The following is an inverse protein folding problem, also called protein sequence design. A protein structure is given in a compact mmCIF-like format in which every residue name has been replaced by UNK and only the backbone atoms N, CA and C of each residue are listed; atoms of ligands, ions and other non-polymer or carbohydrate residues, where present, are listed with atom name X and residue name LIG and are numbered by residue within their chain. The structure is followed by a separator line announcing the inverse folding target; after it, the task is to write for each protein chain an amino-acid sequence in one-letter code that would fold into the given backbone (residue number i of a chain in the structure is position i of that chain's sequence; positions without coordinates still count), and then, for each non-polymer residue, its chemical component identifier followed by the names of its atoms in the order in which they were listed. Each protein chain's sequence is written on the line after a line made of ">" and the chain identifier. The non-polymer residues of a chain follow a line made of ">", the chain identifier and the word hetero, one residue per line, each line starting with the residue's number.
data_IF_166682931464
#
_entry.id   IF_166682931464
#
_cell.length_a   1.000
_cell.length_b   1.000
_cell.length_c   1.000
_cell.angle_alpha   90.00
_cell.angle_beta   90.00
_cell.angle_gamma   90.00
#
_symmetry.space_group_name_H-M   'P 1'
#
loop_
_entity.id
_entity.type
_entity.pdbx_description
1 polymer ?
#
# COMPACT_ATOMS: atom_id res chain seq x y z
N UNK A 1 1.52 19.19 -3.78
CA UNK A 1 2.44 19.16 -2.48
C UNK A 1 1.30 19.47 -1.61
N UNK A 2 0.57 18.35 -0.96
CA UNK A 2 -0.46 18.32 -0.22
C UNK A 2 0.17 20.06 0.62
N UNK A 3 -0.88 21.26 0.92
CA UNK A 3 -0.73 22.25 1.99
C UNK A 3 -0.27 21.56 3.67
N UNK A 4 0.43 21.94 4.14
CA UNK A 4 0.60 21.56 5.94
C UNK A 4 0.70 23.07 6.34
N UNK A 5 0.33 22.83 7.65
CA UNK A 5 0.98 23.99 8.79
C UNK A 5 1.92 23.21 9.86
N UNK A 6 2.54 24.19 10.34
CA UNK A 6 3.31 24.39 11.77
C UNK A 6 2.45 25.20 12.40
N UNK A 7 2.25 24.84 13.82
CA UNK A 7 1.90 25.85 15.18
C UNK A 7 2.76 25.64 16.45
N UNK A 8 2.81 26.49 17.02
CA UNK A 8 3.19 26.53 18.54
C UNK A 8 2.16 26.09 19.39
N UNK A 9 2.28 25.39 20.44
CA UNK A 9 0.86 25.12 21.23
C UNK A 9 1.99 24.63 22.76
N UNK A 10 2.43 26.26 23.84
CA UNK A 10 3.08 25.70 25.19
C UNK A 10 4.94 25.94 24.71
N UNK A 11 5.07 24.75 25.34
CA UNK A 11 6.67 24.42 24.48
C UNK A 11 6.42 23.48 23.53
N UNK A 12 5.73 23.20 22.46
CA UNK A 12 5.92 22.13 21.98
C UNK A 12 5.08 22.93 20.76
N UNK A 13 5.44 22.24 19.64
CA UNK A 13 5.43 22.82 17.79
C UNK A 13 4.34 21.72 17.69
N UNK A 14 2.87 21.61 16.67
CA UNK A 14 2.23 20.95 16.55
C UNK A 14 2.49 21.27 14.61
N UNK A 15 2.47 20.44 13.88
CA UNK A 15 1.96 20.31 12.64
C UNK A 15 0.64 19.53 12.15
N UNK A 16 -0.19 19.87 10.77
CA UNK A 16 -1.52 19.72 10.65
C UNK A 16 -0.92 19.76 9.23
N UNK A 17 -1.90 18.71 8.25
CA UNK A 17 -1.86 18.41 6.91
C UNK A 17 -3.74 17.71 6.65
N UNK A 18 -3.97 18.09 5.71
CA UNK A 18 -5.23 17.06 5.62
C UNK A 18 -4.48 15.88 4.64
N UNK A 19 -5.31 14.46 5.28
CA UNK A 19 -5.94 13.54 4.59
C UNK A 19 -7.27 13.53 4.69
N UNK A 20 -7.39 12.30 3.08
CA UNK A 20 -8.98 11.61 3.43
C UNK A 20 -9.23 10.53 4.36
N UNK A 21 -10.86 10.87 4.54
CA UNK A 21 -11.30 9.81 5.43
C UNK A 21 -11.30 8.70 4.61
N UNK A 22 -12.38 7.93 5.27
CA UNK A 22 -12.45 6.40 4.63
C UNK A 22 -13.94 7.00 3.55
N UNK A 23 -14.62 7.96 3.49
CA UNK A 23 -15.59 8.42 2.68
C UNK A 23 -14.95 9.10 1.32
N UNK A 24 -13.90 9.88 1.20
CA UNK A 24 -12.98 10.58 0.55
C UNK A 24 -12.60 11.91 1.12
N UNK A 25 -13.46 12.34 1.94
CA UNK A 25 -13.80 13.74 2.34
C UNK A 25 -12.08 14.31 2.89
N UNK A 26 -11.53 15.56 2.56
CA UNK A 26 -10.43 15.80 3.09
C UNK A 26 -10.69 16.67 4.55
N UNK A 27 -9.78 15.89 5.89
CA UNK A 27 -9.85 15.80 7.13
C UNK A 27 -8.77 16.71 7.32
N UNK A 28 -8.69 17.40 8.16
CA UNK A 28 -6.80 18.13 8.39
C UNK A 28 -6.91 17.27 9.80
N UNK A 29 -5.49 16.76 9.80
CA UNK A 29 -4.80 15.98 11.23
C UNK A 29 -3.99 16.78 11.56
N UNK A 30 -4.44 16.79 13.01
CA UNK A 30 -3.02 17.58 14.22
C UNK A 30 -2.18 16.47 14.33
N UNK A 31 -1.38 16.59 14.44
CA UNK A 31 -0.07 15.48 15.18
C UNK A 31 0.98 16.37 15.96
N UNK A 32 1.38 15.74 17.03
CA UNK A 32 2.64 16.41 18.06
C UNK A 32 3.64 16.10 17.00
N UNK A 33 4.73 17.49 17.22
CA UNK A 33 5.85 17.86 16.70
C UNK A 33 7.14 17.88 17.83
N UNK A 34 8.34 18.27 17.51
CA UNK A 34 8.75 18.62 18.45
C UNK A 34 9.27 19.93 19.09
N UNK A 35 10.24 20.36 20.25
CA UNK A 35 9.95 21.47 20.68
C UNK A 35 10.42 22.68 19.93
N UNK A 36 11.08 22.71 18.74
CA UNK A 36 11.98 23.52 17.86
C UNK A 36 10.69 23.32 16.28
N UNK A 37 10.58 24.66 15.44
CA UNK A 37 9.91 24.44 14.50
C UNK A 37 10.77 23.86 13.22
N UNK A 38 11.47 23.64 13.19
CA UNK A 38 12.23 23.25 11.88
C UNK A 38 12.19 21.52 11.92
N UNK A 39 12.54 21.18 13.48
CA UNK A 39 12.66 19.96 13.56
C UNK A 39 10.92 19.77 13.04
N UNK A 40 10.19 20.13 13.47
CA UNK A 40 8.36 19.85 13.11
C UNK A 40 8.23 20.38 12.12
N UNK A 41 9.02 20.81 11.04
CA UNK A 41 8.54 21.07 9.55
C UNK A 41 9.59 19.83 8.97
N UNK A 42 10.33 19.16 9.77
CA UNK A 42 10.90 18.11 8.82
C UNK A 42 9.83 16.79 9.26
N UNK A 43 9.22 16.90 10.20
CA UNK A 43 8.36 16.22 10.15
C UNK A 43 7.14 15.84 9.74
N UNK A 44 6.58 17.13 9.38
CA UNK A 44 5.09 17.61 8.33
C UNK A 44 5.71 17.06 7.02
N UNK A 45 6.66 17.23 6.75
CA UNK A 45 7.70 17.18 4.88
C UNK A 45 7.37 14.91 5.23
N UNK A 46 7.88 14.47 5.91
CA UNK A 46 7.53 12.77 6.04
C UNK A 46 6.83 12.80 6.27
N UNK A 47 5.44 13.22 6.94
CA UNK A 47 4.66 12.51 7.11
C UNK A 47 3.52 12.67 5.60
N UNK A 48 3.68 13.43 5.20
CA UNK A 48 3.01 14.33 3.52
C UNK A 48 3.93 13.06 2.58
N UNK A 49 4.86 12.76 2.77
CA UNK A 49 5.71 12.02 1.61
C UNK A 49 5.02 10.48 2.14
N UNK A 50 5.42 9.96 3.41
CA UNK A 50 4.54 8.46 3.51
C UNK A 50 2.99 8.73 3.61
N UNK A 51 2.16 9.77 3.46
CA UNK A 51 0.79 9.63 3.23
C UNK A 51 0.40 9.98 1.55
N UNK A 52 1.44 10.71 0.80
CA UNK A 52 1.01 10.76 -0.86
C UNK A 52 1.52 9.45 -1.26
N UNK A 53 2.95 8.48 -0.68
CA UNK A 53 3.10 7.27 -1.32
C UNK A 53 2.00 6.20 -0.53
N UNK A 54 1.26 5.94 0.65
CA UNK A 54 -0.09 5.41 1.07
C UNK A 54 -1.16 5.94 -0.46
N UNK A 55 -1.26 6.97 -0.21
CA UNK A 55 -2.05 7.43 -1.27
C UNK A 55 -2.18 6.84 -2.67
N UNK A 56 -1.01 6.18 -3.13
CA UNK A 56 -0.49 6.29 -4.33
C UNK A 56 -0.81 4.40 -4.39
N UNK A 57 -0.74 3.29 -3.23
CA UNK A 57 -1.28 2.45 -3.00
C UNK A 57 -2.65 2.23 -2.99
N UNK A 58 -3.41 3.42 -1.99
CA UNK A 58 -4.68 2.92 -2.23
C UNK A 58 -5.67 3.53 -3.59
N UNK A 59 -4.92 4.09 -4.31
CA UNK A 59 -6.07 4.27 -5.47
C UNK A 59 -6.07 2.73 -6.08
N UNK A 60 -6.73 2.11 -6.02
CA UNK A 60 -7.34 0.88 -6.55
C UNK A 60 -6.89 0.75 -8.14
N UNK A 61 -6.69 1.63 -8.65
CA UNK A 61 -6.54 2.09 -10.03
C UNK A 61 -5.12 1.72 -10.35
N UNK A 62 -4.59 1.88 -9.70
CA UNK A 62 -2.95 1.58 -9.87
C UNK A 62 -2.23 0.69 -9.07
N UNK A 63 -2.64 -0.32 -8.45
CA UNK A 63 -2.19 -0.96 -7.68
C UNK A 63 -2.25 -2.32 -8.84
N UNK A 64 -0.80 -3.40 -8.68
CA UNK A 64 -0.64 -4.01 -9.62
C UNK A 64 -1.26 -5.79 -8.89
N UNK A 65 -1.24 -6.66 -9.63
CA UNK A 65 -1.69 -7.99 -9.13
C UNK A 65 -0.95 -8.31 -7.82
N UNK A 66 0.32 -8.26 -7.98
CA UNK A 66 1.19 -8.46 -7.18
C UNK A 66 1.59 -7.93 -5.96
N UNK A 67 1.16 -6.03 -6.17
CA UNK A 67 1.33 -5.47 -5.16
C UNK A 67 -0.06 -5.45 -4.06
N UNK A 68 -1.14 -6.21 -4.67
CA UNK A 68 -2.03 -6.39 -3.85
C UNK A 68 -2.07 -7.42 -3.04
N UNK A 69 -1.65 -8.86 -3.44
CA UNK A 69 -0.87 -9.88 -2.80
C UNK A 69 0.02 -9.60 -1.73
N UNK A 70 0.96 -8.82 -2.05
CA UNK A 70 1.65 -7.95 -0.93
C UNK A 70 0.83 -7.78 0.17
N UNK A 71 0.05 -6.46 0.08
CA UNK A 71 -0.92 -6.16 0.98
C UNK A 71 -1.52 -7.11 1.36
N UNK A 72 -2.53 -7.79 0.66
CA UNK A 72 -3.46 -9.17 1.53
C UNK A 72 -2.66 -10.05 2.16
N UNK A 73 -0.65 -10.50 1.80
CA UNK A 73 -0.03 -11.45 2.84
C UNK A 73 0.33 -10.87 4.08
N UNK A 74 0.57 -9.39 3.88
CA UNK A 74 1.00 -8.71 5.13
C UNK A 74 -0.42 -8.04 5.82
N UNK A 75 -1.33 -7.92 5.63
CA UNK A 75 -2.25 -7.23 6.70
C UNK A 75 -3.53 -8.12 7.09
N UNK A 76 -3.54 -9.20 6.41
CA UNK A 76 -5.19 -10.00 6.51
C UNK A 76 -4.54 -11.47 6.52
N UNK A 77 -3.39 -12.07 5.78
CA UNK A 77 -3.19 -13.73 5.90
C UNK A 77 -1.73 -13.98 6.55
N UNK A 78 -0.91 -12.93 7.31
CA UNK A 78 0.18 -13.34 8.65
C UNK A 78 -0.96 -12.78 9.68
N UNK A 79 -1.70 -11.84 10.14
CA UNK A 79 -2.56 -11.63 11.26
C UNK A 79 -3.82 -12.08 11.26
N UNK A 80 -3.76 -13.34 10.00
CA UNK A 80 -4.95 -14.08 10.54
C UNK A 80 -4.97 -15.15 11.76
N UNK A 81 -5.98 -15.78 11.49
CA UNK A 81 -6.43 -17.29 11.93
C UNK A 81 -5.84 -18.73 11.57
N UNK A 82 -5.56 -18.32 10.32
CA UNK A 82 -4.93 -19.94 9.83
C UNK A 82 -3.26 -20.15 10.31
N UNK A 83 -3.81 -21.75 10.19
CA UNK A 83 -2.28 -22.58 10.77
C UNK A 83 -1.54 -21.86 9.75
N UNK A 84 -0.32 -21.98 10.80
CA UNK A 84 1.00 -21.61 10.10
C UNK A 84 1.90 -22.55 9.12
N UNK A 85 1.48 -23.35 8.69
CA UNK A 85 1.61 -24.36 7.84
C UNK A 85 0.36 -23.55 6.36
N UNK A 86 -0.66 -23.60 6.67
CA UNK A 86 -1.71 -22.46 5.89
C UNK A 86 -0.98 -21.40 5.07
N UNK A 87 -0.52 -20.50 6.28
CA UNK A 87 0.13 -18.79 5.90
C UNK A 87 1.22 -19.67 4.61
N UNK A 88 2.07 -20.23 5.08
CA UNK A 88 3.14 -21.24 4.47
C UNK A 88 2.59 -20.63 3.17
N UNK A 89 2.06 -22.03 2.97
CA UNK A 89 1.43 -22.55 1.76
C UNK A 89 1.11 -21.36 0.91
N UNK A 90 0.00 -20.42 0.88
CA UNK A 90 -0.01 -19.05 0.61
C UNK A 90 1.10 -18.38 0.33
N UNK A 91 1.97 -18.52 1.07
CA UNK A 91 2.84 -17.06 1.08
C UNK A 91 4.09 -18.14 0.07
N UNK A 92 4.28 -18.85 -0.33
CA UNK A 92 4.65 -19.60 -1.17
C UNK A 92 3.85 -19.85 -2.25
N UNK A 93 2.77 -19.87 -2.67
CA UNK A 93 1.77 -19.21 -3.95
C UNK A 93 1.89 -18.13 -4.65
N UNK A 94 1.80 -16.90 -3.59
CA UNK A 94 2.19 -15.66 -3.50
C UNK A 94 3.22 -15.67 -4.70
N UNK A 95 4.77 -15.82 -3.89
CA UNK A 95 5.94 -15.75 -4.40
C UNK A 95 6.15 -16.65 -5.89
N UNK A 96 5.37 -17.98 -5.79
CA UNK A 96 5.12 -17.78 -7.32
C UNK A 96 4.45 -17.33 -8.31
N UNK A 97 3.63 -16.95 -8.49
CA UNK A 97 2.29 -16.06 -8.94
C UNK A 97 3.28 -14.55 -9.57
N UNK A 98 4.31 -14.36 -8.47
CA UNK A 98 4.62 -12.86 -8.65
C UNK A 98 6.32 -13.34 -9.66
N UNK A 99 6.53 -14.30 -9.82
CA UNK A 99 7.74 -14.57 -10.73
C UNK A 99 6.90 -14.72 -12.22
N UNK A 100 5.22 -14.46 -12.63
CA UNK A 100 4.68 -14.23 -13.79
C UNK A 100 3.98 -13.01 -14.18
N UNK A 101 4.23 -12.77 -15.82
CA UNK A 101 3.83 -11.34 -15.89
C UNK A 101 2.78 -10.75 -15.36
N UNK A 102 1.76 -11.73 -14.93
CA UNK A 102 0.35 -11.33 -14.61
C UNK A 102 0.77 -10.80 -13.35
N UNK A 103 1.47 -10.82 -12.54
CA UNK A 103 2.17 -10.24 -11.42
C UNK A 103 2.29 -8.38 -11.51
N UNK A 104 2.29 -8.04 -12.43
CA UNK A 104 2.86 -6.38 -13.10
C UNK A 104 2.39 -5.88 -13.54
N UNK A 105 0.91 -6.91 -14.16
CA UNK A 105 -0.34 -5.64 -14.75
C UNK A 105 -0.98 -5.28 -13.39
N UNK A 106 -1.32 -4.11 -13.87
CA UNK A 106 -2.69 -3.81 -13.23
C UNK A 106 -3.45 -4.20 -12.82
N UNK A 107 -4.45 -4.07 -11.51
CA UNK A 107 -5.81 -5.02 -11.15
C UNK A 107 -6.86 -4.98 -12.22
N UNK A 108 -7.03 -2.72 -12.72
CA UNK A 108 -7.98 -2.60 -13.62
C UNK A 108 -7.73 -2.94 -15.08
N UNK A 109 -6.98 -3.67 -15.53
CA UNK A 109 -6.50 -4.34 -16.86
C UNK A 109 -6.66 -5.62 -16.90
N UNK A 110 -6.19 -6.56 -15.55
CA UNK A 110 -6.50 -7.87 -15.47
C UNK A 110 -7.58 -8.30 -16.33
N UNK A 111 -7.41 -8.97 -17.28
CA UNK A 111 -8.74 -10.07 -18.37
C UNK A 111 -8.67 -11.10 -17.98
N UNK A 112 -9.85 -12.04 -18.66
CA UNK A 112 -10.59 -13.29 -18.26
C UNK A 112 -9.30 -14.06 -19.10
N UNK A 113 -8.81 -13.48 -20.00
CA UNK A 113 -7.76 -14.07 -21.21
C UNK A 113 -6.42 -14.37 -20.23
N UNK A 114 -6.23 -13.26 -19.62
CA UNK A 114 -4.83 -12.82 -19.14
C UNK A 114 -4.87 -13.87 -17.57
N UNK A 115 -6.02 -14.34 -17.26
CA UNK A 115 -6.02 -15.34 -16.09
C UNK A 115 -5.98 -16.85 -16.84
N UNK A 116 -6.66 -17.01 -17.91
CA UNK A 116 -6.82 -18.45 -18.38
C UNK A 116 -5.58 -18.74 -19.00
N UNK A 117 -4.76 -18.01 -19.70
CA UNK A 117 -3.49 -18.01 -20.31
C UNK A 117 -2.04 -18.66 -18.81
N UNK A 118 -2.13 -18.12 -17.70
CA UNK A 118 -1.76 -17.96 -16.48
C UNK A 118 -2.46 -19.78 -16.20
N UNK A 119 -3.71 -19.78 -16.20
CA UNK A 119 -3.72 -21.25 -16.03
C UNK A 119 -3.45 -22.51 -16.78
N UNK A 120 -3.27 -22.01 -17.98
CA UNK A 120 -2.85 -23.24 -19.05
C UNK A 120 -1.48 -23.22 -18.94
N UNK A 121 -0.68 -21.86 -18.51
CA UNK A 121 0.60 -22.33 -18.42
C UNK A 121 1.15 -23.54 -16.81
N UNK A 122 -0.19 -22.75 -15.75
CA UNK A 122 0.19 -24.03 -14.89
C UNK A 122 0.03 -25.65 -14.66
N UNK A 123 -0.87 -25.75 -15.94
CA UNK A 123 -1.84 -26.53 -16.44
C UNK A 123 -0.82 -27.68 -17.10
N UNK A 124 -0.53 -27.04 -18.26
CA UNK A 124 0.35 -27.47 -19.15
C UNK A 124 1.45 -27.58 -19.52
N UNK A 125 2.06 -26.84 -18.86
CA UNK A 125 3.30 -26.67 -19.01
C UNK A 125 4.16 -25.08 -19.84
N UNK A 126 5.02 -24.81 -19.99
CA UNK A 126 5.61 -23.41 -20.70
C UNK A 126 6.80 -22.39 -20.28
N UNK A 127 7.44 -22.19 -21.20
CA UNK A 127 8.20 -20.73 -21.07
C UNK A 127 7.41 -19.55 -20.58
N UNK A 128 8.12 -18.90 -19.63
CA UNK A 128 7.63 -17.73 -19.52
C UNK A 128 7.85 -16.44 -20.94
N UNK A 129 6.72 -15.88 -20.92
CA UNK A 129 7.32 -15.00 -22.11
C UNK A 129 7.66 -14.27 -22.11
#
# INVERSE_FOLDING_TARGET
>A
MAKGSVRKKGKKWYYRFYVEDASGNLVQKECVGTESKSGTEKLLRQAMDDYEKKKFVAKAENLTVGQLLDVWAEEELKTGTLSNGTVENYLGTIRNIKKHPLAERKLKNVTSEHLQSFFDLLSFGGVHP
#
